data_IF_617031906620
#
_entry.id   IF_617031906620
#
_cell.length_a   1.000
_cell.length_b   1.000
_cell.length_c   1.000
_cell.angle_alpha   90.00
_cell.angle_beta   90.00
_cell.angle_gamma   90.00
#
_symmetry.space_group_name_H-M   'P 1'
#
loop_
_entity.id
_entity.type
_entity.pdbx_description
1 polymer ?
#
# COMPACT_ATOMS: atom_id res chain seq x y z
N UNK A 1 -7.89 24.33 -48.23
CA UNK A 1 -7.43 25.03 -46.68
C UNK A 1 -8.69 24.77 -46.07
N UNK A 2 -8.73 23.56 -45.32
CA UNK A 2 -9.42 23.26 -44.01
C UNK A 2 -8.39 22.72 -42.98
N UNK A 3 -8.09 23.83 -42.15
CA UNK A 3 -7.32 23.76 -40.87
C UNK A 3 -8.08 22.65 -39.60
N UNK A 4 -7.92 21.56 -39.56
CA UNK A 4 -8.19 20.67 -38.41
C UNK A 4 -7.75 21.28 -37.32
N UNK A 5 -8.03 21.94 -36.43
CA UNK A 5 -8.07 22.44 -34.89
C UNK A 5 -7.72 21.18 -34.21
N UNK A 6 -6.89 20.21 -33.85
CA UNK A 6 -6.92 19.27 -32.90
C UNK A 6 -7.05 19.55 -31.48
N UNK A 7 -7.96 20.00 -30.83
CA UNK A 7 -7.94 20.51 -29.50
C UNK A 7 -7.98 19.06 -28.98
N UNK A 8 -6.73 19.30 -28.37
CA UNK A 8 -6.18 18.46 -27.20
C UNK A 8 -6.89 18.75 -26.25
N UNK A 9 -7.64 17.72 -25.90
CA UNK A 9 -8.40 18.00 -24.80
C UNK A 9 -7.42 17.65 -23.32
N UNK A 10 -6.93 18.54 -22.60
CA UNK A 10 -5.97 18.34 -21.62
C UNK A 10 -7.14 18.43 -20.12
N UNK A 11 -7.82 17.03 -19.69
CA UNK A 11 -8.45 16.88 -18.28
C UNK A 11 -7.29 17.64 -17.43
N UNK A 12 -7.65 18.62 -16.79
CA UNK A 12 -7.14 19.06 -15.82
C UNK A 12 -8.18 18.47 -14.84
N UNK A 13 -7.99 17.13 -13.86
CA UNK A 13 -7.92 17.07 -12.70
C UNK A 13 -6.71 17.53 -11.72
N UNK A 14 -6.99 19.11 -11.69
CA UNK A 14 -6.07 19.29 -10.46
C UNK A 14 -6.70 19.17 -9.21
N UNK A 15 -6.77 18.13 -9.06
CA UNK A 15 -7.41 17.90 -7.23
C UNK A 15 -6.16 18.10 -6.49
N UNK A 16 -6.34 18.46 -5.19
CA UNK A 16 -5.19 19.17 -4.27
C UNK A 16 -4.95 17.93 -3.60
N UNK A 17 -3.73 17.15 -3.61
CA UNK A 17 -3.59 16.08 -3.31
C UNK A 17 -2.58 16.29 -1.60
N UNK A 18 -2.51 15.37 -0.51
CA UNK A 18 -1.49 15.92 0.30
C UNK A 18 -1.16 14.20 1.33
N UNK A 19 -0.07 13.75 0.38
CA UNK A 19 0.44 12.19 0.75
C UNK A 19 1.28 12.18 2.36
N UNK A 20 0.95 11.11 3.27
CA UNK A 20 1.30 10.91 4.46
C UNK A 20 1.98 9.75 4.91
N UNK A 21 2.48 9.75 5.97
CA UNK A 21 3.43 8.96 7.35
C UNK A 21 2.76 9.52 8.48
N UNK A 22 3.26 9.05 9.87
CA UNK A 22 2.76 10.32 10.97
C UNK A 22 3.01 11.74 10.32
N UNK A 23 2.23 12.79 11.09
CA UNK A 23 2.99 13.59 10.87
C UNK A 23 4.35 14.33 11.77
N UNK A 24 4.57 14.09 12.37
CA UNK A 24 6.16 14.06 13.59
C UNK A 24 6.47 13.33 12.61
N UNK A 25 6.95 12.78 11.39
CA UNK A 25 7.39 11.77 11.35
C UNK A 25 8.87 12.30 10.43
N UNK A 26 9.07 13.50 10.20
CA UNK A 26 10.12 13.93 9.59
C UNK A 26 11.31 13.85 10.42
N UNK A 27 11.54 14.29 11.49
CA UNK A 27 12.92 14.11 12.10
C UNK A 27 13.70 12.39 12.33
N UNK A 28 12.77 11.42 12.11
CA UNK A 28 13.42 9.83 11.84
C UNK A 28 13.13 9.75 10.74
N UNK A 29 12.31 10.45 9.57
CA UNK A 29 12.63 9.39 8.14
C UNK A 29 13.20 10.30 7.41
N UNK A 30 13.20 11.69 7.31
CA UNK A 30 14.23 12.91 6.55
C UNK A 30 12.67 12.89 5.69
N UNK A 31 11.76 12.64 5.01
CA UNK A 31 10.93 12.62 4.61
C UNK A 31 9.84 14.39 4.11
N UNK A 32 10.79 14.83 3.26
CA UNK A 32 10.20 16.27 2.99
C UNK A 32 8.88 16.94 3.62
N UNK A 33 8.58 16.19 2.72
CA UNK A 33 6.52 16.69 2.62
C UNK A 33 6.21 16.53 4.23
N UNK A 34 6.46 15.88 5.42
CA UNK A 34 6.41 16.15 6.74
C UNK A 34 6.31 17.27 7.49
N UNK A 35 7.60 17.59 6.88
CA UNK A 35 8.79 18.79 8.03
C UNK A 35 7.62 19.78 7.08
N UNK A 36 6.91 20.22 6.14
CA UNK A 36 5.68 20.77 6.18
C UNK A 36 4.20 20.84 6.88
N UNK A 37 3.97 19.69 7.06
CA UNK A 37 2.97 19.41 7.86
C UNK A 37 2.99 19.53 9.22
N UNK A 38 4.61 19.21 9.85
CA UNK A 38 4.99 19.46 11.29
C UNK A 38 4.85 21.46 11.78
N UNK A 39 5.20 21.70 10.43
CA UNK A 39 5.66 23.24 10.49
C UNK A 39 4.15 23.98 10.76
N UNK A 40 3.20 23.36 9.73
CA UNK A 40 1.57 23.92 9.90
C UNK A 40 1.10 23.72 10.90
N UNK A 41 0.97 22.27 11.67
CA UNK A 41 0.94 21.86 12.81
C UNK A 41 1.65 22.57 14.27
N UNK A 42 2.24 23.13 14.00
CA UNK A 42 3.14 23.60 15.09
C UNK A 42 2.79 25.59 14.73
N UNK A 43 2.63 25.94 13.67
CA UNK A 43 2.30 27.21 13.54
C UNK A 43 0.23 27.09 13.42
N UNK A 44 0.06 26.48 14.19
CA UNK A 44 -1.76 25.90 13.97
C UNK A 44 -2.34 26.58 12.85
N UNK A 45 -1.54 26.30 12.27
CA UNK A 45 -2.69 26.04 10.75
C UNK A 45 -3.61 25.13 9.94
N UNK A 46 -4.70 25.56 10.66
CA UNK A 46 -5.71 24.53 10.52
C UNK A 46 -5.76 24.09 8.72
N UNK A 47 -5.40 22.92 8.61
CA UNK A 47 -5.66 21.68 7.70
C UNK A 47 -6.72 21.07 7.58
N UNK A 48 -8.11 21.91 6.78
CA UNK A 48 -9.32 20.82 6.52
C UNK A 48 -9.16 19.56 5.83
N UNK A 49 -8.36 19.67 4.96
CA UNK A 49 -8.24 18.48 4.23
C UNK A 49 -7.90 17.03 4.94
N UNK A 50 -7.12 16.99 5.90
CA UNK A 50 -6.46 16.21 6.98
C UNK A 50 -7.89 15.46 7.99
N UNK A 51 -8.57 14.69 7.74
CA UNK A 51 -9.14 14.19 8.85
C UNK A 51 -9.08 14.29 10.32
N UNK A 52 -10.10 13.95 10.90
CA UNK A 52 -8.93 14.43 12.72
C UNK A 52 -8.38 13.31 13.28
N UNK A 53 -8.67 11.97 12.82
CA UNK A 53 -8.36 10.89 13.02
C UNK A 53 -6.59 10.47 11.97
N UNK A 54 -6.46 11.52 11.36
CA UNK A 54 -5.00 11.16 10.94
C UNK A 54 -4.01 12.64 11.62
N UNK A 55 -4.70 12.74 12.77
CA UNK A 55 -3.20 13.38 13.36
C UNK A 55 -2.36 12.49 14.62
N UNK A 56 -2.37 11.28 14.35
CA UNK A 56 -1.63 10.83 15.53
C UNK A 56 -0.54 10.58 15.58
N UNK A 57 0.41 11.03 16.63
CA UNK A 57 1.68 10.85 16.51
C UNK A 57 2.52 9.38 16.30
N UNK A 58 3.67 9.45 16.05
CA UNK A 58 4.00 7.85 16.15
C UNK A 58 4.64 6.88 16.83
N UNK A 59 4.16 7.84 18.18
CA UNK A 59 4.00 6.88 19.66
C UNK A 59 2.86 6.36 19.64
N UNK A 60 1.38 7.37 19.13
CA UNK A 60 0.53 7.01 19.78
C UNK A 60 0.21 5.20 18.26
N UNK A 61 0.65 5.17 17.60
CA UNK A 61 0.64 3.98 16.73
C UNK A 61 1.50 2.92 17.69
N UNK A 62 0.40 1.83 17.49
CA UNK A 62 0.84 0.61 18.35
C UNK A 62 0.40 -1.00 17.40
N UNK A 63 0.96 -1.76 17.54
CA UNK A 63 0.45 -3.25 17.08
C UNK A 63 -0.20 -3.73 18.22
N UNK A 64 -2.01 -4.17 17.81
CA UNK A 64 -3.18 -4.76 18.62
C UNK A 64 -2.78 -6.05 19.40
N UNK A 65 -1.81 -6.71 18.27
CA UNK A 65 -1.85 -8.32 18.53
C UNK A 65 -0.98 -8.94 19.35
N UNK A 66 0.26 -8.17 19.70
CA UNK A 66 1.03 -8.55 20.76
C UNK A 66 0.81 -9.84 21.56
N UNK A 67 -0.43 -9.36 22.27
CA UNK A 67 -0.75 -10.51 23.23
C UNK A 67 -1.26 -11.74 22.42
N UNK A 68 -1.16 -11.66 21.45
CA UNK A 68 -1.31 -13.24 20.57
C UNK A 68 -0.36 -13.21 19.10
N UNK A 69 0.89 -12.90 19.83
CA UNK A 69 2.17 -13.00 19.18
C UNK A 69 2.54 -14.27 18.29
N UNK A 70 2.08 -15.63 19.70
CA UNK A 70 2.22 -16.96 19.67
C UNK A 70 1.14 -17.82 18.64
N UNK A 71 0.11 -16.96 18.66
CA UNK A 71 -0.87 -17.77 18.18
C UNK A 71 -0.75 -18.12 16.41
N UNK A 72 -0.96 -18.95 16.03
CA UNK A 72 -0.84 -19.46 14.40
C UNK A 72 -1.87 -18.20 13.86
N UNK A 73 -1.70 -17.80 12.72
CA UNK A 73 -3.05 -17.43 11.67
C UNK A 73 -3.89 -17.79 11.37
N UNK A 74 -4.19 -19.39 11.48
CA UNK A 74 -4.89 -20.51 11.34
C UNK A 74 -5.85 -20.19 12.65
N UNK A 75 -5.35 -20.18 13.60
CA UNK A 75 -6.09 -19.95 14.99
C UNK A 75 -6.86 -18.57 15.26
N UNK A 76 -6.39 -18.10 14.39
CA UNK A 76 -6.87 -16.48 14.69
C UNK A 76 -8.00 -16.01 13.75
N UNK A 77 -8.17 -16.83 12.69
CA UNK A 77 -8.59 -16.81 11.49
C UNK A 77 -9.89 -17.71 11.40
N UNK A 78 -10.77 -17.81 12.47
CA UNK A 78 -11.71 -18.62 12.80
C UNK A 78 -13.13 -18.28 13.09
N UNK A 79 -14.18 -18.28 12.25
CA UNK A 79 -15.45 -17.65 11.92
C UNK A 79 -16.12 -17.63 13.17
N UNK A 80 -16.32 -16.17 13.71
CA UNK A 80 -17.34 -16.35 15.10
C UNK A 80 -19.12 -16.29 14.31
N UNK A 81 -19.96 -17.33 14.88
CA UNK A 81 -21.17 -17.11 14.16
C UNK A 81 -21.75 -16.28 14.12
N UNK A 82 -22.14 -15.11 15.29
CA UNK A 82 -22.79 -13.95 15.75
C UNK A 82 -22.51 -13.37 14.23
N UNK A 83 -21.28 -12.51 14.96
CA UNK A 83 -20.28 -11.70 14.05
C UNK A 83 -20.96 -11.82 12.01
N UNK A 84 -20.16 -13.26 11.59
CA UNK A 84 -20.41 -13.60 10.51
C UNK A 84 -21.86 -13.27 10.01
N UNK A 85 -23.15 -13.76 10.48
CA UNK A 85 -24.33 -13.34 10.62
C UNK A 85 -24.83 -11.75 10.26
N UNK A 86 -23.98 -10.85 11.13
CA UNK A 86 -24.03 -9.88 11.00
C UNK A 86 -23.73 -9.51 9.33
N UNK A 87 -22.11 -9.68 9.57
CA UNK A 87 -21.70 -9.29 8.33
C UNK A 87 -21.91 -10.28 6.90
N UNK A 88 -22.71 -10.88 6.82
CA UNK A 88 -23.32 -11.28 5.99
C UNK A 88 -24.47 -10.77 5.66
N UNK A 89 -24.99 -10.15 6.56
CA UNK A 89 -26.67 -9.15 6.15
C UNK A 89 -26.54 -8.02 5.47
N UNK A 90 -25.16 -7.28 5.61
CA UNK A 90 -24.38 -6.08 4.92
C UNK A 90 -23.66 -6.12 4.06
N UNK A 91 -23.90 -7.20 3.31
CA UNK A 91 -22.71 -8.06 2.09
C UNK A 91 -23.41 -8.17 1.14
N UNK A 92 -22.90 -6.86 -0.22
CA UNK A 92 -23.67 -7.04 -1.33
C UNK A 92 -23.47 -8.52 -2.04
N UNK A 93 -24.47 -9.25 -2.83
CA UNK A 93 -24.68 -10.02 -3.43
C UNK A 93 -23.24 -9.78 -4.79
N UNK A 94 -22.98 -11.33 -5.37
CA UNK A 94 -22.58 -10.78 -6.71
C UNK A 94 -20.79 -11.12 -6.39
N UNK A 95 -20.12 -10.09 -7.07
CA UNK A 95 -18.81 -9.91 -7.01
C UNK A 95 -17.72 -9.41 -5.99
N UNK A 96 -18.39 -9.38 -4.84
CA UNK A 96 -18.11 -9.01 -3.85
C UNK A 96 -17.29 -10.29 -2.66
N UNK A 97 -15.83 -9.69 -2.14
CA UNK A 97 -15.18 -10.63 -1.24
C UNK A 97 -14.76 -9.99 -0.08
N UNK A 98 -14.77 -10.39 0.97
CA UNK A 98 -14.29 -9.91 2.18
C UNK A 98 -13.96 -10.62 3.13
N UNK A 99 -13.06 -10.51 4.12
CA UNK A 99 -12.88 -10.71 5.38
C UNK A 99 -12.61 -9.79 6.50
N UNK A 100 -13.43 -9.94 7.34
CA UNK A 100 -13.25 -9.12 8.32
C UNK A 100 -12.83 -9.43 9.93
N UNK A 101 -12.26 -9.18 10.46
CA UNK A 101 -11.52 -9.17 12.01
C UNK A 101 -11.93 -7.93 12.86
N UNK A 102 -12.91 -8.08 14.26
CA UNK A 102 -13.10 -7.34 14.98
C UNK A 102 -11.79 -7.61 16.30
N UNK A 103 -10.75 -6.85 16.06
CA UNK A 103 -9.90 -6.71 17.19
C UNK A 103 -9.85 -6.05 18.24
N UNK A 104 -10.99 -5.09 18.76
CA UNK A 104 -10.74 -4.46 19.77
C UNK A 104 -10.91 -5.15 21.09
N UNK A 105 -11.06 -6.64 21.27
CA UNK A 105 -10.39 -7.49 22.44
C UNK A 105 -9.62 -8.40 22.30
N UNK A 106 -8.17 -8.35 21.96
CA UNK A 106 -7.39 -9.34 21.82
C UNK A 106 -7.16 -10.83 22.11
N UNK A 107 -8.14 -11.05 22.94
CA UNK A 107 -8.47 -12.10 24.27
C UNK A 107 -10.09 -12.92 22.98
N UNK A 108 -10.68 -12.01 22.75
CA UNK A 108 -11.90 -12.46 21.87
C UNK A 108 -11.93 -11.73 20.90
N UNK A 109 -11.23 -12.25 19.47
CA UNK A 109 -11.16 -11.89 18.36
C UNK A 109 -12.75 -12.53 17.29
N UNK A 110 -12.93 -11.63 16.46
CA UNK A 110 -14.26 -12.03 16.10
C UNK A 110 -13.72 -11.94 14.56
N UNK A 111 -14.21 -12.95 13.85
CA UNK A 111 -13.64 -12.74 12.45
C UNK A 111 -14.96 -13.17 11.56
N UNK A 112 -15.16 -12.51 10.74
CA UNK A 112 -15.92 -12.83 9.18
C UNK A 112 -15.26 -12.83 8.08
N UNK A 113 -16.43 -14.06 7.33
CA UNK A 113 -15.86 -14.22 5.80
C UNK A 113 -16.90 -14.17 5.01
N UNK A 114 -16.65 -13.54 3.90
CA UNK A 114 -17.46 -14.30 2.74
C UNK A 114 -16.45 -14.44 1.60
N UNK A 115 -16.36 -15.12 0.75
CA UNK A 115 -15.73 -15.64 -0.43
C UNK A 115 -14.00 -15.61 -0.21
N UNK A 116 -13.73 -15.35 0.77
CA UNK A 116 -12.09 -15.18 1.18
C UNK A 116 -11.32 -15.45 0.29
N UNK A 117 -11.40 -16.90 -0.17
CA UNK A 117 -10.82 -17.55 -0.96
C UNK A 117 -10.31 -17.21 -2.48
N UNK A 118 -11.28 -16.47 -2.75
CA UNK A 118 -12.04 -15.89 -4.13
C UNK A 118 -10.53 -15.12 -4.53
N UNK A 119 -9.74 -15.89 -5.63
CA UNK A 119 -8.94 -14.78 -6.20
C UNK A 119 -8.83 -13.90 -6.89
N UNK A 120 -8.07 -12.30 -6.96
CA UNK A 120 -8.34 -11.45 -7.79
C UNK A 120 -6.95 -10.78 -8.22
N UNK A 121 -7.06 -9.97 -9.59
CA UNK A 121 -5.87 -9.08 -9.40
C UNK A 121 -5.67 -8.12 -8.21
N UNK A 122 -4.81 -7.73 -7.24
CA UNK A 122 -4.50 -7.41 -6.36
C UNK A 122 -4.22 -5.58 -6.30
N UNK A 123 -4.01 -5.37 -7.89
CA UNK A 123 -3.55 -3.79 -8.44
C UNK A 123 -2.32 -3.72 -7.57
N UNK A 124 -2.52 -1.79 -7.10
CA UNK A 124 -1.51 -1.67 -6.24
C UNK A 124 -2.08 -1.81 -4.33
N UNK A 125 -2.30 -3.01 -4.31
CA UNK A 125 -2.54 -3.77 -2.99
C UNK A 125 -1.47 -4.32 -2.96
N UNK A 126 -1.28 -4.92 -4.29
CA UNK A 126 0.17 -5.77 -4.21
C UNK A 126 1.70 -5.25 -3.93
N UNK A 127 1.80 -3.71 -3.70
CA UNK A 127 2.88 -2.22 -3.52
C UNK A 127 2.99 -3.75 -1.78
N UNK A 128 2.54 -3.41 -1.24
CA UNK A 128 2.53 -4.01 0.28
C UNK A 128 3.72 -5.04 0.21
N UNK A 129 3.47 -6.04 -1.00
CA UNK A 129 4.23 -7.05 -1.10
C UNK A 129 5.66 -6.48 -1.09
N UNK A 130 5.87 -5.35 -2.09
CA UNK A 130 6.87 -4.95 -2.27
C UNK A 130 7.35 -3.79 -0.94
N UNK A 131 6.80 -3.83 0.19
CA UNK A 131 7.37 -3.11 1.28
C UNK A 131 7.56 -4.49 1.89
N UNK A 132 6.89 -5.41 2.25
CA UNK A 132 6.98 -6.44 3.18
C UNK A 132 8.88 -7.01 2.51
N UNK A 133 8.64 -7.22 1.41
CA UNK A 133 10.28 -7.76 0.57
C UNK A 133 11.09 -6.72 0.77
N UNK A 134 11.19 -5.36 0.53
CA UNK A 134 11.96 -4.49 0.83
C UNK A 134 12.64 -4.70 2.36
N UNK A 135 11.49 -4.73 3.63
CA UNK A 135 11.79 -4.88 5.27
C UNK A 135 12.24 -5.92 5.08
N UNK A 136 12.40 -7.45 4.43
CA UNK A 136 12.91 -8.58 4.84
C UNK A 136 14.30 -8.61 4.27
N UNK A 137 15.12 -7.64 3.30
CA UNK A 137 16.21 -7.59 3.06
C UNK A 137 16.67 -6.93 3.85
N UNK A 138 16.37 -5.71 4.21
CA UNK A 138 16.79 -4.80 5.17
C UNK A 138 17.15 -5.76 6.75
N UNK A 139 16.04 -6.52 6.97
CA UNK A 139 16.26 -7.57 8.14
C UNK A 139 17.53 -8.70 7.80
N UNK A 140 17.41 -8.98 6.72
CA UNK A 140 18.89 -9.82 6.31
C UNK A 140 20.07 -9.59 5.74
N UNK A 141 19.92 -7.99 5.76
CA UNK A 141 21.25 -6.86 5.95
C UNK A 141 21.67 -6.66 7.62
N UNK A 142 20.91 -6.57 7.98
CA UNK A 142 20.81 -5.90 9.08
C UNK A 142 19.78 -6.34 10.14
N UNK A 143 20.14 -7.67 10.73
CA UNK A 143 19.14 -8.63 11.25
C UNK A 143 19.16 -8.58 13.20
N UNK A 144 19.84 -7.65 13.60
CA UNK A 144 19.58 -7.13 15.15
C UNK A 144 19.76 -5.76 15.52
N UNK A 145 19.60 -4.87 14.32
CA UNK A 145 19.72 -3.67 14.44
C UNK A 145 18.75 -2.78 13.57
N UNK A 146 17.54 -2.44 14.13
CA UNK A 146 16.85 -1.72 13.71
C UNK A 146 17.09 -0.59 13.05
N UNK A 147 17.74 0.54 13.83
CA UNK A 147 18.54 1.76 13.73
C UNK A 147 18.97 1.71 12.23
N UNK A 148 20.23 1.13 12.28
CA UNK A 148 20.73 1.14 10.97
C UNK A 148 19.75 0.34 9.83
N UNK A 149 18.58 -0.46 9.67
CA UNK A 149 17.82 -0.41 8.54
C UNK A 149 17.32 1.11 8.38
N UNK A 150 16.90 1.79 9.45
CA UNK A 150 16.29 3.13 9.26
C UNK A 150 16.76 4.03 9.08
N UNK A 151 17.97 3.59 9.64
CA UNK A 151 19.05 4.54 9.04
C UNK A 151 19.86 4.74 7.63
N UNK A 152 19.81 3.30 7.12
CA UNK A 152 20.01 3.20 5.60
C UNK A 152 18.84 3.85 4.89
N UNK A 153 17.28 3.68 5.30
CA UNK A 153 16.58 4.13 4.76
C UNK A 153 16.49 5.97 4.44
N UNK A 154 16.79 5.96 5.43
CA UNK A 154 16.67 7.49 5.75
C UNK A 154 18.16 8.52 4.48
N UNK A 155 18.99 7.77 5.41
CA UNK A 155 20.77 8.08 4.00
C UNK A 155 20.91 7.86 3.07
N UNK A 156 20.26 6.84 2.35
CA UNK A 156 20.39 6.12 0.95
C UNK A 156 19.72 7.25 -0.17
N UNK A 157 20.28 8.08 -0.88
CA UNK A 157 19.43 8.11 -1.75
C UNK A 157 20.00 7.37 -3.43
N UNK A 158 18.96 7.14 -4.11
CA UNK A 158 18.43 7.13 -5.09
C UNK A 158 18.25 7.17 -6.26
N UNK A 159 18.14 7.45 -7.56
CA UNK A 159 17.31 8.02 -8.83
C UNK A 159 16.37 7.07 -9.06
N UNK A 160 15.23 7.68 -9.70
CA UNK A 160 14.45 7.04 -10.43
C UNK A 160 14.79 6.24 -11.42
N UNK A 161 15.51 7.33 -12.57
CA UNK A 161 16.14 6.53 -13.76
C UNK A 161 14.62 6.02 -14.58
N UNK A 162 14.90 5.14 -15.32
CA UNK A 162 13.86 4.13 -16.13
C UNK A 162 12.55 4.24 -15.50
N UNK A 163 13.10 3.31 -14.04
CA UNK A 163 12.40 2.77 -13.18
C UNK A 163 10.88 3.54 -12.81
N UNK A 164 11.07 4.67 -12.89
CA UNK A 164 10.49 5.50 -12.11
C UNK A 164 9.39 6.18 -13.04
N UNK A 165 9.29 5.96 -14.11
CA UNK A 165 8.89 6.91 -15.37
C UNK A 165 7.70 6.09 -16.15
N UNK A 166 6.96 6.98 -16.66
CA UNK A 166 5.90 6.02 -17.29
C UNK A 166 4.54 5.77 -16.55
N UNK A 167 4.15 6.18 -14.81
CA UNK A 167 3.28 6.34 -14.34
C UNK A 167 2.50 7.74 -14.10
N UNK A 168 1.09 7.48 -14.14
CA UNK A 168 0.16 8.77 -14.34
C UNK A 168 -0.06 9.25 -13.24
N UNK A 169 0.25 8.42 -12.11
CA UNK A 169 0.24 9.01 -10.69
C UNK A 169 1.28 10.11 -9.90
N UNK A 170 0.89 11.04 -9.75
CA UNK A 170 2.02 12.38 -9.58
C UNK A 170 2.59 12.24 -7.61
N UNK A 171 4.08 12.70 -7.64
CA UNK A 171 4.35 12.50 -6.14
C UNK A 171 4.61 14.04 -5.89
N UNK A 172 4.70 13.81 -4.69
CA UNK A 172 4.62 15.44 -3.71
C UNK A 172 5.89 15.74 -3.42
N UNK A 173 6.17 16.22 -3.92
CA UNK A 173 8.29 17.19 -4.41
C UNK A 173 8.09 18.38 -3.28
N UNK A 174 8.41 18.21 -2.14
CA UNK A 174 8.40 19.31 -1.16
C UNK A 174 10.33 20.15 -1.22
N UNK A 175 10.39 21.10 -1.14
CA UNK A 175 11.70 21.30 -0.88
C UNK A 175 11.49 22.19 -0.13
N UNK A 176 12.43 22.10 0.65
CA UNK A 176 11.97 23.27 2.58
C UNK A 176 12.94 24.21 2.14
N UNK A 177 13.95 24.50 1.00
CA UNK A 177 14.43 25.86 1.21
C UNK A 177 13.87 27.27 0.38
N UNK A 178 12.85 26.68 -0.74
CA UNK A 178 11.98 27.47 -1.15
C UNK A 178 10.51 27.32 -0.40
N UNK A 179 9.96 26.55 0.60
CA UNK A 179 8.95 26.34 1.30
C UNK A 179 7.95 25.95 0.03
N UNK A 180 8.30 24.72 -0.68
CA UNK A 180 7.48 24.92 -2.08
C UNK A 180 7.15 23.13 -2.47
N UNK A 181 6.02 23.16 -2.00
CA UNK A 181 5.24 21.81 -2.42
C UNK A 181 4.92 22.19 -3.93
N UNK A 182 5.39 20.89 -5.22
CA UNK A 182 5.25 20.50 -6.08
C UNK A 182 4.41 19.47 -6.33
N UNK A 183 3.28 19.10 -7.40
CA UNK A 183 3.06 18.00 -7.78
C UNK A 183 3.40 17.54 -9.22
N UNK A 184 3.86 16.64 -9.12
CA UNK A 184 4.00 16.35 -10.68
C UNK A 184 4.23 14.43 -10.70
N UNK A 185 4.56 14.58 -12.22
CA UNK A 185 4.93 12.80 -12.46
C UNK A 185 6.74 12.52 -12.04
N UNK A 186 6.97 11.63 -11.96
CA UNK A 186 8.24 11.18 -11.28
C UNK A 186 9.00 11.15 -12.50
N UNK A 187 10.13 12.30 -12.67
CA UNK A 187 11.28 11.92 -13.90
C UNK A 187 12.43 11.28 -13.25
N UNK A 188 13.24 10.84 -14.56
CA UNK A 188 14.47 10.15 -14.84
C UNK A 188 15.56 10.55 -13.39
N UNK A 189 15.64 11.94 -13.16
CA UNK A 189 16.33 12.64 -12.34
C UNK A 189 15.89 12.96 -11.13
N UNK A 190 14.70 12.55 -11.03
CA UNK A 190 14.59 12.42 -9.28
C UNK A 190 14.93 11.80 -8.42
N UNK A 191 15.58 12.09 -7.27
CA UNK A 191 16.87 11.61 -6.24
C UNK A 191 15.92 11.66 -5.02
N UNK A 192 15.40 10.67 -4.63
CA UNK A 192 14.91 10.78 -3.22
C UNK A 192 15.44 9.63 -2.15
N UNK A 193 15.75 9.43 -0.98
CA UNK A 193 16.03 8.54 0.22
C UNK A 193 14.48 7.60 -0.38
N UNK A 194 14.93 6.06 0.79
CA UNK A 194 14.56 5.19 -0.02
C UNK A 194 13.32 5.36 0.86
N UNK A 195 13.02 5.90 2.14
CA UNK A 195 11.91 6.20 2.91
C UNK A 195 10.94 7.14 2.22
N UNK A 196 11.76 8.07 1.43
CA UNK A 196 10.92 8.97 0.59
C UNK A 196 10.17 8.15 -0.81
N UNK A 197 11.15 7.29 -1.11
CA UNK A 197 10.28 6.31 -2.15
C UNK A 197 9.37 5.45 -1.95
N UNK A 198 9.38 4.61 -0.53
CA UNK A 198 8.62 3.97 0.07
C UNK A 198 7.08 4.79 0.62
N UNK A 199 7.15 6.21 0.93
CA UNK A 199 6.33 7.06 1.32
C UNK A 199 5.70 7.11 -0.28
N UNK A 200 6.22 7.33 -1.35
CA UNK A 200 5.57 7.46 -2.71
C UNK A 200 4.76 6.88 -3.17
N UNK A 201 5.30 5.03 -2.93
CA UNK A 201 4.75 4.49 -3.33
C UNK A 201 3.27 3.43 -2.24
N UNK A 202 3.61 4.02 -0.94
CA UNK A 202 2.06 3.90 -0.56
C UNK A 202 1.25 4.64 -0.16
N UNK A 203 1.76 5.72 -0.26
CA UNK A 203 0.79 7.30 0.61
C UNK A 203 -0.05 7.20 -1.28
N UNK A 204 0.32 7.81 -2.23
CA UNK A 204 -0.01 7.65 -3.37
C UNK A 204 -0.43 6.96 -4.37
N UNK A 205 0.05 5.71 -4.04
CA UNK A 205 0.23 4.78 -4.85
C UNK A 205 1.09 4.72 -6.35
N UNK A 206 2.21 5.77 -6.31
CA UNK A 206 3.32 5.62 -7.00
C UNK A 206 3.42 4.20 -7.76
N UNK A 207 3.01 4.30 -9.41
CA UNK A 207 3.96 2.76 -9.70
C UNK A 207 5.46 3.17 -10.27
N UNK A 208 5.90 4.14 -10.60
CA UNK A 208 7.47 4.43 -10.26
C UNK A 208 8.01 4.20 -9.35
N UNK A 209 7.45 4.55 -8.19
CA UNK A 209 7.87 4.83 -6.94
C UNK A 209 8.35 3.34 -6.34
N UNK A 210 7.09 2.41 -6.82
CA UNK A 210 7.27 0.96 -6.44
C UNK A 210 8.16 0.48 -7.54
N UNK A 211 8.29 0.79 -8.44
CA UNK A 211 9.32 -0.07 -8.82
C UNK A 211 10.83 0.34 -8.69
N UNK A 212 11.03 1.24 -8.31
CA UNK A 212 12.47 2.02 -7.85
C UNK A 212 12.24 1.16 -6.50
N UNK A 213 11.55 1.29 -5.41
CA UNK A 213 11.64 0.82 -3.82
C UNK A 213 11.85 -0.79 -4.37
N UNK A 214 11.19 -1.55 -5.71
CA UNK A 214 11.59 -2.93 -5.99
C UNK A 214 12.85 -3.10 -6.55
N UNK A 215 13.20 -2.49 -7.47
CA UNK A 215 14.79 -2.08 -7.65
C UNK A 215 15.82 -2.73 -6.99
N UNK A 216 15.74 -1.54 -5.42
CA UNK A 216 16.48 -1.73 -4.78
C UNK A 216 16.42 -2.23 -3.72
N UNK A 217 14.91 -3.47 -3.65
CA UNK A 217 15.16 -4.43 -2.77
C UNK A 217 15.88 -6.03 -3.66
N UNK A 218 16.02 -5.52 -5.15
CA UNK A 218 16.85 -6.80 -5.90
C UNK A 218 18.23 -6.33 -5.53
N UNK A 219 18.47 -5.32 -5.49
CA UNK A 219 20.12 -4.77 -4.94
C UNK A 219 20.70 -4.74 -3.34
N UNK A 220 19.22 -4.80 -2.55
CA UNK A 220 19.92 -5.22 -0.95
C UNK A 220 20.00 -6.80 -1.14
N UNK A 221 19.31 -7.62 -1.69
CA UNK A 221 19.19 -8.93 -2.22
C UNK A 221 20.68 -8.95 -2.56
N UNK A 222 21.00 -9.03 -3.41
CA UNK A 222 22.26 -8.80 -4.38
C UNK A 222 23.89 -8.62 -4.28
N UNK A 223 23.37 -7.28 -3.05
CA UNK A 223 25.26 -6.91 -2.67
C UNK A 223 24.82 -6.93 -1.09
N UNK A 224 23.69 -7.17 -0.69
CA UNK A 224 23.78 -6.95 0.98
C UNK A 224 24.44 -6.18 1.77
N UNK A 225 24.86 -5.97 2.48
CA UNK A 225 25.98 -5.00 3.43
C UNK A 225 26.13 -4.33 2.33
N UNK A 226 27.01 -4.28 1.23
CA UNK A 226 27.29 -4.06 0.30
C UNK A 226 26.82 -2.78 -0.65
N UNK A 227 25.50 -2.92 -0.31
CA UNK A 227 24.24 -1.84 -1.03
C UNK A 227 24.77 -0.52 -0.46
N UNK A 228 24.86 -0.38 0.85
CA UNK A 228 24.88 0.98 1.41
C UNK A 228 26.16 1.66 0.74
N UNK A 229 27.21 1.11 0.19
CA UNK A 229 28.01 2.21 -0.29
C UNK A 229 27.86 1.81 -2.36
N UNK A 230 27.19 1.08 -2.83
CA UNK A 230 27.23 1.07 -3.86
C UNK A 230 26.54 2.25 -4.75
N UNK A 231 27.54 2.59 -6.13
CA UNK A 231 27.20 3.77 -6.79
C UNK A 231 25.67 3.34 -8.45
N UNK A 232 25.27 4.28 -8.47
CA UNK A 232 24.23 4.45 -9.60
C UNK A 232 25.15 3.62 -10.66
N UNK A 233 26.09 3.74 -10.89
CA UNK A 233 26.75 3.25 -12.16
C UNK A 233 26.85 1.37 -11.69
N UNK A 234 27.38 1.26 -10.18
CA UNK A 234 27.31 -0.36 -10.48
C UNK A 234 25.87 -0.95 -9.98
N UNK A 235 25.00 -0.45 -9.63
CA UNK A 235 23.31 -0.73 -9.84
C UNK A 235 23.18 -0.89 -11.30
N UNK A 236 23.49 0.26 -11.76
CA UNK A 236 22.96 -0.13 -13.69
C UNK A 236 23.34 -1.61 -14.00
N UNK A 237 24.91 -1.54 -13.70
CA UNK A 237 25.69 -2.16 -13.97
C UNK A 237 25.33 -3.91 -14.19
N UNK A 238 24.60 -4.15 -12.79
CA UNK A 238 24.03 -4.86 -12.32
C UNK A 238 22.59 -5.66 -13.32
N UNK A 239 21.94 -4.97 -13.24
CA UNK A 239 20.87 -4.96 -14.09
C UNK A 239 20.99 -5.03 -15.60
N UNK A 240 22.06 -4.38 -16.08
CA UNK A 240 22.28 -4.58 -17.81
C UNK A 240 23.19 -5.79 -17.80
N UNK A 241 24.09 -6.21 -16.93
CA UNK A 241 25.10 -7.41 -17.15
C UNK A 241 24.52 -8.84 -16.77
N UNK A 242 23.17 -8.87 -15.93
CA UNK A 242 23.06 -10.14 -15.40
C UNK A 242 21.93 -10.66 -15.89
N UNK A 243 22.29 -11.91 -16.79
CA UNK A 243 20.53 -12.71 -17.11
C UNK A 243 19.33 -12.02 -16.94
N UNK A 244 18.66 -11.56 -17.84
CA UNK A 244 17.26 -11.10 -17.81
C UNK A 244 16.51 -12.34 -16.94
N UNK A 245 16.48 -13.60 -17.15
CA UNK A 245 15.10 -14.50 -16.29
C UNK A 245 15.92 -14.99 -15.29
N UNK A 246 17.19 -14.98 -14.47
CA UNK A 246 18.20 -14.45 -13.69
C UNK A 246 17.49 -13.16 -12.93
N UNK A 247 17.66 -12.22 -13.16
CA UNK A 247 17.00 -11.06 -12.64
C UNK A 247 15.37 -11.35 -12.07
N UNK A 248 14.66 -11.99 -13.32
CA UNK A 248 12.89 -12.22 -13.11
C UNK A 248 12.80 -12.66 -12.05
N UNK A 249 13.73 -14.40 -11.69
CA UNK A 249 13.74 -15.51 -10.63
C UNK A 249 14.11 -14.56 -9.81
N UNK A 250 15.04 -13.86 -9.36
CA UNK A 250 15.36 -12.65 -8.01
C UNK A 250 14.57 -11.87 -7.93
N UNK A 251 13.35 -11.04 -8.81
CA UNK A 251 12.53 -10.39 -8.32
C UNK A 251 11.48 -10.93 -7.84
N UNK A 252 11.29 -11.96 -8.69
CA UNK A 252 10.08 -12.79 -8.33
C UNK A 252 10.50 -13.55 -6.77
N UNK A 253 11.23 -13.79 -6.12
CA UNK A 253 11.45 -14.86 -5.10
C UNK A 253 11.80 -13.25 -3.94
N UNK A 254 12.24 -12.02 -3.75
CA UNK A 254 12.11 -11.18 -2.89
C UNK A 254 11.48 -10.66 -2.68
N UNK A 255 9.67 -10.64 -3.30
CA UNK A 255 8.76 -10.01 -2.95
C UNK A 255 8.07 -11.01 -2.56
N UNK A 256 7.86 -12.65 -3.03
CA UNK A 256 7.20 -13.28 -2.68
C UNK A 256 7.19 -14.33 -1.84
N UNK A 257 8.55 -14.60 -1.81
CA UNK A 257 9.08 -15.68 -0.61
C UNK A 257 9.24 -15.40 0.77
N UNK A 258 8.86 -13.97 1.42
CA UNK A 258 8.59 -13.59 2.70
C UNK A 258 7.10 -13.95 3.09
N UNK A 259 6.62 -13.70 2.00
CA UNK A 259 5.18 -13.82 2.24
C UNK A 259 4.87 -15.64 2.49
N UNK A 260 5.58 -16.04 1.52
CA UNK A 260 5.64 -17.73 2.22
C UNK A 260 5.98 -18.24 3.71
N UNK A 261 7.24 -17.73 3.80
CA UNK A 261 7.63 -17.73 5.14
C UNK A 261 6.76 -17.43 6.43
N UNK A 262 5.05 -16.41 6.04
CA UNK A 262 4.31 -16.15 7.05
C UNK A 262 3.28 -17.12 6.57
N UNK A 263 3.39 -18.13 6.14
CA UNK A 263 2.16 -19.11 5.93
C UNK A 263 1.09 -18.71 4.88
N UNK A 264 1.12 -17.74 4.00
CA UNK A 264 1.07 -17.17 2.65
C UNK A 264 0.92 -17.95 1.27
N UNK A 265 0.14 -18.61 0.88
CA UNK A 265 0.47 -19.30 -0.26
C UNK A 265 0.14 -18.77 -1.35
N UNK A 266 0.57 -19.29 -2.32
CA UNK A 266 0.83 -18.63 -3.52
C UNK A 266 -0.67 -18.36 -4.43
N UNK A 267 -1.57 -19.03 -3.95
CA UNK A 267 -3.10 -18.66 -4.76
C UNK A 267 -3.75 -18.01 -3.23
N UNK A 268 -2.90 -17.87 -2.12
CA UNK A 268 -3.69 -16.64 -1.31
C UNK A 268 -2.80 -15.38 -2.01
N UNK A 269 -1.93 -15.28 -2.22
CA UNK A 269 -1.32 -13.99 -2.64
C UNK A 269 -0.04 -13.99 -3.52
N UNK A 270 0.20 -13.59 -4.27
CA UNK A 270 1.72 -13.29 -5.10
C UNK A 270 1.51 -12.12 -6.01
N UNK A 271 2.79 -11.33 -6.65
CA UNK A 271 2.91 -10.12 -7.33
C UNK A 271 4.20 -10.96 -8.30
N UNK A 272 3.41 -10.74 -9.60
CA UNK A 272 4.17 -11.13 -10.97
C UNK A 272 4.70 -10.44 -11.49
N UNK A 273 5.13 -9.22 -10.95
CA UNK A 273 6.30 -8.17 -11.62
C UNK A 273 6.42 -7.33 -11.82
N UNK A 274 6.93 -5.88 -11.84
CA UNK A 274 7.20 -4.69 -11.45
C UNK A 274 5.91 -3.92 -12.20
N UNK A 275 5.60 -2.51 -11.34
CA UNK A 275 4.77 -1.54 -11.84
C UNK A 275 4.58 -0.99 -13.39
N UNK A 276 6.33 -0.40 -13.60
CA UNK A 276 5.87 0.32 -14.82
C UNK A 276 6.57 -0.55 -15.72
N UNK A 277 6.38 -0.35 -17.15
CA UNK A 277 6.58 -0.76 -18.24
C UNK A 277 8.29 -0.64 -18.59
N UNK A 278 8.80 0.39 -18.50
CA UNK A 278 10.26 0.82 -18.46
C UNK A 278 11.44 -0.30 -17.65
N UNK A 279 10.84 -1.01 -16.64
CA UNK A 279 11.11 -2.22 -15.82
C UNK A 279 11.42 -3.16 -16.34
N UNK A 280 10.56 -3.42 -17.43
CA UNK A 280 9.93 -4.73 -18.47
C UNK A 280 11.08 -5.24 -19.09
N UNK A 281 11.95 -4.27 -19.93
CA UNK A 281 13.53 -4.38 -20.20
C UNK A 281 14.13 -5.40 -19.64
N UNK A 282 14.56 -5.40 -18.51
CA UNK A 282 15.48 -5.63 -17.49
C UNK A 282 15.13 -7.22 -16.66
N UNK A 283 13.44 -6.37 -15.79
CA UNK A 283 12.89 -7.44 -14.94
C UNK A 283 11.79 -7.96 -16.18
N UNK A 284 11.72 -9.52 -16.34
CA UNK A 284 10.37 -10.07 -16.68
C UNK A 284 9.07 -10.30 -16.15
N UNK A 285 8.00 -10.62 -15.94
CA UNK A 285 6.94 -10.98 -14.94
C UNK A 285 7.12 -13.05 -15.00
N UNK A 286 6.64 -13.54 -13.71
CA UNK A 286 6.54 -14.29 -13.55
C UNK A 286 5.28 -14.81 -12.55
N UNK A 287 4.42 -16.21 -12.72
CA UNK A 287 3.41 -16.54 -11.73
C UNK A 287 2.42 -15.77 -12.15
N UNK A 288 2.23 -14.68 -12.43
CA UNK A 288 0.62 -13.60 -12.19
C UNK A 288 1.10 -13.30 -11.61
N UNK A 289 -0.19 -11.91 -10.77
CA UNK A 289 -0.27 -11.37 -9.88
C UNK A 289 -2.01 -12.15 -9.12
N UNK A 290 -1.77 -12.35 -8.50
CA UNK A 290 -3.22 -12.63 -7.18
C UNK A 290 -3.42 -12.29 -6.13
N UNK A 291 -4.47 -12.11 -5.36
CA UNK A 291 -4.66 -11.44 -3.96
C UNK A 291 -5.69 -12.39 -3.87
N UNK A 292 -6.21 -12.56 -2.76
CA UNK A 292 -7.73 -13.34 -2.02
C UNK A 292 -7.70 -12.36 -0.67
N UNK A 293 -9.02 -12.08 -0.05
CA UNK A 293 -9.43 -11.43 1.07
C UNK A 293 -8.98 -12.35 2.45
N UNK A 294 -8.70 -13.53 2.12
CA UNK A 294 -8.13 -14.39 3.39
C UNK A 294 -6.58 -14.25 3.68
N UNK A 295 -5.67 -14.34 1.93
CA UNK A 295 -4.05 -13.72 2.14
C UNK A 295 -3.74 -12.78 2.27
N UNK A 296 -4.65 -11.74 2.32
CA UNK A 296 -4.39 -9.96 2.74
C UNK A 296 -4.74 -10.24 4.16
N UNK A 297 -5.79 -10.81 4.61
CA UNK A 297 -5.95 -11.00 6.13
C UNK A 297 -5.21 -11.63 6.41
N UNK A 298 -4.67 -12.34 6.19
CA UNK A 298 -3.03 -13.36 6.67
C UNK A 298 -1.69 -12.17 7.25
N UNK A 299 -1.65 -11.46 6.47
CA UNK A 299 -0.63 -10.49 6.11
C UNK A 299 -0.73 -9.76 7.36
N UNK A 300 -2.14 -8.91 7.30
CA UNK A 300 -2.18 -7.44 8.53
C UNK A 300 -2.15 -8.44 9.62
N UNK A 301 -2.96 -9.37 9.98
CA UNK A 301 -3.08 -10.28 11.29
C UNK A 301 -1.61 -10.50 11.59
N UNK A 302 -0.89 -10.91 10.67
CA UNK A 302 1.12 -11.09 11.37
C UNK A 302 1.63 -9.56 11.14
N UNK A 303 0.95 -8.19 10.99
CA UNK A 303 2.00 -7.24 10.93
C UNK A 303 1.56 -7.17 12.46
N UNK A 304 0.16 -6.73 12.81
CA UNK A 304 -0.74 -6.68 13.98
C UNK A 304 0.09 -7.89 15.44
N UNK A 305 0.84 -8.37 15.08
CA UNK A 305 1.01 -9.58 16.32
C UNK A 305 2.32 -8.92 16.35
N UNK A 306 2.95 -8.35 15.40
CA UNK A 306 4.47 -7.79 15.01
C UNK A 306 5.25 -9.24 14.14
N UNK A 307 4.87 -9.88 13.85
CA UNK A 307 5.59 -10.94 13.00
C UNK A 307 5.66 -11.07 11.69
N UNK A 308 5.63 -10.11 11.09
CA UNK A 308 6.03 -10.02 9.28
C UNK A 308 7.24 -10.38 9.24
N UNK A 309 8.54 -9.70 10.19
CA UNK A 309 9.84 -9.42 10.42
C UNK A 309 9.85 -10.18 11.84
N UNK A 310 9.96 -8.83 12.38
CA UNK A 310 9.78 -8.55 13.50
C UNK A 310 9.03 -7.66 14.08
N UNK A 311 9.21 -6.93 15.75
CA UNK A 311 8.16 -6.02 16.12
C UNK A 311 7.91 -4.62 15.34
N UNK A 312 9.79 -4.72 15.77
CA UNK A 312 10.14 -2.79 15.04
C UNK A 312 9.84 -2.95 13.32
N UNK A 313 10.02 -3.68 13.22
CA UNK A 313 10.14 -3.66 11.27
C UNK A 313 8.12 -4.07 10.82
N UNK A 314 7.22 -4.66 11.60
CA UNK A 314 6.02 -4.40 11.57
C UNK A 314 5.46 -3.25 11.73
N UNK A 315 6.10 -2.59 12.94
CA UNK A 315 5.31 -1.72 13.64
C UNK A 315 5.71 -0.29 12.54
N UNK A 316 7.22 -0.42 11.50
CA UNK A 316 7.39 0.57 10.91
C UNK A 316 6.65 0.55 9.62
N UNK A 317 6.49 -0.54 9.00
CA UNK A 317 5.30 -0.84 7.80
C UNK A 317 3.62 -0.56 7.99
N UNK A 318 3.36 -0.78 9.84
CA UNK A 318 2.06 -0.28 10.16
C UNK A 318 2.01 1.23 9.98
N UNK A 319 3.15 1.77 10.75
CA UNK A 319 3.23 3.53 10.08
C UNK A 319 3.56 3.99 8.70
N UNK A 320 4.03 3.35 8.43
CA UNK A 320 4.04 3.81 6.27
C UNK A 320 2.44 3.67 5.45
N UNK A 321 1.74 2.40 6.10
CA UNK A 321 0.21 2.38 5.86
C UNK A 321 -0.45 3.50 6.61
N UNK A 322 0.02 3.88 7.61
CA UNK A 322 -0.97 5.12 8.28
C UNK A 322 -1.00 6.34 7.34
N UNK A 323 -2.66 6.62 6.92
CA UNK A 323 -2.79 7.58 5.71
C UNK A 323 -3.06 8.48 6.28
N UNK A 324 -2.66 9.65 6.08
CA UNK A 324 -3.08 11.30 6.96
C UNK A 324 -3.30 12.19 5.62
N UNK A 325 -3.54 11.69 4.25
CA UNK A 325 -3.73 12.17 3.21
C UNK A 325 -5.36 11.96 2.99
N UNK A 326 -5.95 12.36 1.41
CA UNK A 326 -7.28 11.81 1.28
C UNK A 326 -7.74 10.47 1.43
N UNK A 327 -8.22 10.23 2.43
CA UNK A 327 -8.84 9.10 2.13
C UNK A 327 -10.09 8.47 0.70
N UNK A 328 -9.43 6.96 0.00
CA UNK A 328 -10.59 6.95 -0.64
C UNK A 328 -11.47 6.01 -0.42
N UNK A 329 -12.06 5.28 -1.60
CA UNK A 329 -13.00 4.28 -1.15
C UNK A 329 -13.53 3.99 0.13
N UNK A 330 -12.89 2.65 0.12
CA UNK A 330 -13.80 2.71 2.01
C UNK A 330 -12.97 3.67 3.10
N UNK A 331 -11.66 3.77 2.93
CA UNK A 331 -11.19 4.92 3.69
C UNK A 331 -12.26 6.75 3.94
N UNK A 332 -12.98 6.24 2.74
CA UNK A 332 -13.49 8.16 2.33
C UNK A 332 -14.59 7.78 3.25
N UNK A 333 -15.41 6.80 4.28
CA UNK A 333 -16.46 6.77 5.47
C UNK A 333 -16.06 7.92 5.78
N UNK A 334 -17.42 9.06 6.26
CA UNK A 334 -17.59 9.85 7.12
C UNK A 334 -17.20 9.14 8.52
N UNK A 335 -18.14 7.97 8.61
CA UNK A 335 -18.28 7.11 10.06
C UNK A 335 -16.22 6.85 10.37
N UNK A 336 -15.27 7.32 9.63
CA UNK A 336 -13.72 7.03 9.81
C UNK A 336 -13.64 8.44 9.95
N UNK A 337 -13.96 9.40 9.62
CA UNK A 337 -13.35 10.78 10.06
C UNK A 337 -12.47 11.17 11.24
N UNK A 338 -13.02 10.33 12.69
CA UNK A 338 -12.29 10.39 13.68
C UNK A 338 -11.34 9.70 13.73
N UNK A 339 -11.46 7.97 13.33
CA UNK A 339 -10.29 7.01 13.41
C UNK A 339 -9.08 7.10 13.10
N UNK A 340 -8.10 6.59 13.16
CA UNK A 340 -7.04 6.37 12.90
C UNK A 340 -7.17 5.32 11.70
N UNK A 341 -6.81 5.49 10.98
CA UNK A 341 -6.95 4.40 9.37
C UNK A 341 -5.31 4.02 9.00
N UNK A 342 -4.97 2.77 8.68
CA UNK A 342 -3.86 1.98 8.41
C UNK A 342 -4.28 1.65 6.96
N UNK A 343 -4.16 1.99 5.72
CA UNK A 343 -5.15 1.42 4.25
C UNK A 343 -3.99 1.39 2.93
N UNK A 344 -4.00 0.23 2.20
CA UNK A 344 -3.68 0.14 0.83
C UNK A 344 -5.12 0.11 0.01
N UNK A 345 -5.31 1.27 -1.31
CA UNK A 345 -6.04 0.78 -2.03
C UNK A 345 -5.56 0.29 -3.40
N UNK A 346 -6.27 -0.92 -4.16
CA UNK A 346 -5.90 -1.03 -5.61
C UNK A 346 -7.11 -0.90 -6.39
N UNK A 347 -6.38 -1.19 -7.88
CA UNK A 347 -7.90 -1.13 -8.52
C UNK A 347 -6.57 -1.61 -9.90
N UNK A 348 -7.79 -2.31 -10.88
CA UNK A 348 -7.10 -2.80 -12.21
C UNK A 348 -8.66 -2.98 -13.22
N UNK A 349 -8.64 -2.46 -14.31
CA UNK A 349 -10.07 -2.81 -15.36
C UNK A 349 -9.59 -2.47 -16.43
N UNK A 350 -10.60 -2.98 -17.31
CA UNK A 350 -10.47 -3.15 -18.77
C UNK A 350 -11.60 -2.89 -19.16
N UNK A 351 -11.60 -2.07 -20.38
CA UNK A 351 -12.49 -1.86 -21.24
C UNK A 351 -12.06 -3.36 -22.92
N UNK A 352 -13.60 -3.25 -23.39
CA UNK A 352 -13.76 -3.75 -24.55
C UNK A 352 -14.93 -2.52 -24.87
N UNK A 353 -14.09 -1.92 -25.66
CA UNK A 353 -14.72 -0.81 -26.28
C UNK A 353 -15.81 -1.14 -27.64
N UNK A 354 -16.13 -2.15 -28.01
CA UNK A 354 -16.74 -2.44 -28.77
C UNK A 354 -18.13 -2.94 -28.35
N UNK A 355 -17.81 -4.07 -27.09
CA UNK A 355 -19.18 -4.75 -26.37
C UNK A 355 -19.77 -3.50 -25.74
N UNK A 356 -18.93 -2.41 -25.31
CA UNK A 356 -19.60 -1.55 -24.27
C UNK A 356 -18.74 0.02 -25.21
N UNK A 357 -19.07 0.61 -26.02
CA UNK A 357 -18.25 2.09 -26.61
C UNK A 357 -18.59 2.92 -25.38
N UNK A 358 -19.29 2.83 -24.44
CA UNK A 358 -19.13 3.78 -22.92
C UNK A 358 -18.45 3.74 -21.76
N UNK A 359 -17.33 2.76 -21.94
CA UNK A 359 -16.86 1.99 -20.83
C UNK A 359 -15.55 2.87 -20.56
N UNK A 360 -15.45 3.28 -18.90
CA UNK A 360 -14.88 4.75 -18.33
C UNK A 360 -14.00 3.51 -17.46
N UNK A 361 -13.42 4.86 -16.66
CA UNK A 361 -12.38 4.20 -15.85
C UNK A 361 -13.07 4.04 -14.05
N UNK A 362 -12.18 3.18 -13.91
CA UNK A 362 -13.02 1.86 -12.73
C UNK A 362 -14.51 1.63 -12.82
N UNK A 363 -14.88 1.27 -14.57
CA UNK A 363 -16.12 0.68 -14.64
C UNK A 363 -15.82 -0.03 -15.62
N UNK A 364 -14.57 -1.35 -15.96
CA UNK A 364 -14.55 -2.08 -16.74
C UNK A 364 -15.31 -2.82 -16.91
N UNK A 365 -15.53 -3.39 -18.51
CA UNK A 365 -16.69 -4.28 -18.76
C UNK A 365 -16.39 -5.54 -18.94
N UNK A 366 -14.42 -5.81 -19.03
CA UNK A 366 -13.97 -7.24 -18.98
C UNK A 366 -13.98 -7.41 -17.92
N UNK A 367 -12.87 -6.91 -17.31
CA UNK A 367 -12.92 -7.20 -15.48
C UNK A 367 -12.90 -5.40 -15.41
N UNK A 368 -12.51 -5.72 -13.81
CA UNK A 368 -13.20 -4.16 -13.17
C UNK A 368 -12.86 -4.58 -11.00
N UNK A 369 -11.40 -4.95 -11.14
CA UNK A 369 -10.61 -4.80 -10.15
C UNK A 369 -11.06 -3.58 -8.94
N UNK A 370 -11.37 -3.73 -7.78
CA UNK A 370 -11.44 -2.69 -6.84
C UNK A 370 -11.30 -3.49 -5.64
N UNK A 371 -10.23 -3.16 -4.82
CA UNK A 371 -9.20 -3.48 -3.85
C UNK A 371 -9.45 -2.47 -3.00
N UNK A 372 -9.19 -2.53 -1.46
CA UNK A 372 -9.29 -2.20 -0.11
C UNK A 372 -8.80 -2.86 0.57
N UNK A 373 -7.86 -2.46 1.34
CA UNK A 373 -7.33 -3.31 2.66
C UNK A 373 -6.86 -2.14 3.87
N UNK A 374 -7.34 -2.58 4.86
CA UNK A 374 -7.70 -1.79 5.76
C UNK A 374 -7.22 -2.01 7.17
N UNK A 375 -6.85 -1.15 7.89
CA UNK A 375 -7.27 -1.74 9.60
C UNK A 375 -7.99 0.15 10.00
N UNK A 376 -8.46 -0.34 11.12
CA UNK A 376 -9.34 0.94 11.67
C UNK A 376 -9.21 0.68 12.69
N UNK A 377 -8.95 2.04 13.97
CA UNK A 377 -8.90 2.22 15.45
C UNK A 377 -9.43 3.60 15.41
N UNK A 378 -11.42 3.22 16.24
CA UNK A 378 -11.69 4.45 16.71
C UNK A 378 -11.26 4.83 17.90
N UNK A 379 -11.68 6.43 18.36
CA UNK A 379 -11.61 6.86 19.38
C UNK A 379 -11.78 6.30 21.06
N UNK A 380 -13.07 6.05 20.39
CA UNK A 380 -13.48 4.41 21.87
C UNK A 380 -13.27 3.34 22.36
N UNK A 381 -12.05 3.41 21.27
CA UNK A 381 -11.23 1.31 21.37
C UNK A 381 -11.92 0.83 20.46
N UNK A 382 -12.41 0.84 19.84
CA UNK A 382 -13.19 -0.57 18.56
C UNK A 382 -12.15 0.01 17.71
N UNK A 383 -11.64 -1.68 17.21
CA UNK A 383 -10.35 -1.76 16.28
C UNK A 383 -10.91 -2.79 15.39
N UNK A 384 -10.43 -2.72 14.30
CA UNK A 384 -10.70 -3.62 13.34
C UNK A 384 -10.41 -3.63 12.01
N UNK A 385 -10.03 -5.03 11.40
CA UNK A 385 -9.39 -5.64 10.05
C UNK A 385 -10.46 -5.28 8.88
N UNK A 386 -10.54 -5.10 7.96
CA UNK A 386 -10.83 -5.46 6.68
C UNK A 386 -9.77 -5.60 5.18
N UNK A 387 -10.05 -6.54 4.44
CA UNK A 387 -9.62 -7.17 3.37
C UNK A 387 -11.06 -7.29 2.71
N UNK A 388 -11.48 -6.16 1.73
CA UNK A 388 -12.35 -5.98 0.41
C UNK A 388 -11.69 -6.43 -0.53
N UNK A 389 -12.21 -6.94 -1.64
CA UNK A 389 -11.91 -7.27 -3.49
C UNK A 389 -12.93 -7.22 -3.80
N UNK A 390 -13.18 -6.64 -5.14
CA UNK A 390 -14.38 -6.78 -5.84
C UNK A 390 -14.17 -7.17 -7.41
N UNK A 391 -14.79 -7.17 -8.66
CA UNK A 391 -15.06 -7.25 -9.71
C UNK A 391 -16.06 -7.24 -10.33
N UNK A 392 -17.00 -5.95 -9.97
CA UNK A 392 -18.02 -5.19 -10.07
C UNK A 392 -17.80 -4.73 -11.87
N UNK A 393 -18.28 -5.39 -12.72
CA UNK A 393 -18.20 -4.79 -13.85
C UNK A 393 -19.28 -3.69 -14.29
N UNK A 394 -18.94 -2.65 -15.27
CA UNK A 394 -19.68 -1.35 -15.63
C UNK A 394 -19.97 -1.02 -14.80
N UNK A 395 -19.06 -1.01 -13.11
CA UNK A 395 -19.80 0.01 -12.14
C UNK A 395 -18.53 0.31 -11.54
N UNK A 396 -18.27 2.08 -11.27
CA UNK A 396 -17.19 2.10 -10.13
C UNK A 396 -18.08 1.92 -8.97
N UNK A 397 -16.82 1.10 -8.16
CA UNK A 397 -17.39 0.70 -7.32
C UNK A 397 -16.88 0.98 -5.92
N UNK A 398 -16.41 2.37 -6.48
CA UNK A 398 -15.38 3.40 -4.82
C UNK A 398 -16.72 3.83 -3.90
N UNK A 399 -17.76 4.33 -4.55
CA UNK A 399 -18.81 4.45 -3.83
C UNK A 399 -19.76 3.21 -3.01
N UNK A 400 -19.08 1.91 -3.46
CA UNK A 400 -19.61 0.95 -2.92
C UNK A 400 -18.64 0.28 -1.48
N UNK A 401 -17.39 0.55 -1.60
CA UNK A 401 -16.16 0.61 -0.63
C UNK A 401 -16.96 1.39 0.25
N UNK A 402 -17.40 2.54 0.07
CA UNK A 402 -17.37 3.64 1.27
C UNK A 402 -18.82 3.24 2.06
N UNK A 403 -20.13 2.63 1.33
CA UNK A 403 -20.95 2.33 1.40
C UNK A 403 -20.94 1.39 2.67
N UNK A 404 -20.57 0.20 2.09
CA UNK A 404 -19.82 -0.71 2.70
C UNK A 404 -19.14 -0.94 4.28
N UNK A 405 -18.16 0.58 3.59
CA UNK A 405 -17.64 0.61 5.30
C UNK A 405 -18.21 1.36 6.08
N UNK A 406 -19.14 2.29 6.37
CA UNK A 406 -19.99 3.16 7.12
C UNK A 406 -20.89 1.37 8.06
N UNK A 407 -21.54 0.76 6.92
CA UNK A 407 -22.04 -0.53 7.43
C UNK A 407 -21.33 -1.61 8.05
N UNK A 408 -19.85 -1.97 8.18
CA UNK A 408 -19.05 -3.10 9.06
C UNK A 408 -18.91 -2.07 10.15
N UNK A 409 -18.40 -0.52 10.15
CA UNK A 409 -18.45 0.04 11.20
C UNK A 409 -19.34 0.09 12.16
N UNK A 410 -20.62 0.24 11.66
CA UNK A 410 -21.52 0.21 12.30
C UNK A 410 -21.89 -1.54 13.19
N UNK A 411 -22.07 -2.28 12.81
CA UNK A 411 -21.27 -3.78 13.13
C UNK A 411 -20.62 -3.85 14.30
N UNK A 412 -19.40 -3.46 14.09
CA UNK A 412 -18.19 -3.64 14.75
C UNK A 412 -18.15 -2.30 15.92
N UNK A 413 -18.93 -1.09 15.99
CA UNK A 413 -18.89 0.08 16.37
C UNK A 413 -20.49 0.64 16.35
N UNK A 414 -21.16 -0.53 17.24
CA UNK A 414 -22.69 0.24 17.26
C UNK A 414 -22.39 1.35 17.98
N UNK A 415 -23.13 2.09 17.50
CA UNK A 415 -23.64 3.87 18.38
C UNK A 415 -24.63 3.50 19.01
#
# INVERSE_FOLDING_TARGET
MKTYITLTFIALSTLFVAMLYPIDGYDTTGIKRLYRLQKMEMDSIANKRIPNGAYLKLEDIKLNLLSRKRDSLGAILVEDNDFARKIARITPGGNYSLAVLDMTNPDSLKYAAHRENVGYQPGSVGKIAVLNGFFTELAEVYPDNFELRTGLMCNKRVKARYWGTGDHHTIPVYDIDSDKLTKRQVVASDEFSLYEWADHMVSVSNNGAASVLYRETMLLDAFGRKYADLTEEEAENYFVETDRDSLTSQANRVVNQPLRDLGITEDDWRLGGMFTRPAGKYVGREGGSIGTPKGLMKFLVALEQGNVIDEESSLEMKRLLYMTDRRIRYAHSNRLDDAAVYFKSGSFYKCDREKNPNCSDYAGNVFNYMNSVIIVEQPNGKKYIVCLMTNVLNKNSAGAHMYLASSIDKVVNPT
#
